data_IF_112607294664
#
_entry.id   IF_112607294664
#
_cell.length_a   1.000
_cell.length_b   1.000
_cell.length_c   1.000
_cell.angle_alpha   90.00
_cell.angle_beta   90.00
_cell.angle_gamma   90.00
#
_symmetry.space_group_name_H-M   'P 1'
#
loop_
_entity.id
_entity.type
_entity.pdbx_description
1 polymer ?
#
# COMPACT_ATOMS: atom_id res chain seq x y z
N UNK A 1 -21.86 -12.44 -14.54
CA UNK A 1 -22.56 -11.08 -14.18
C UNK A 1 -21.66 -10.57 -13.48
N UNK A 2 -20.85 -9.13 -14.55
CA UNK A 2 -20.06 -8.28 -13.66
C UNK A 2 -20.79 -7.44 -13.11
N UNK A 3 -20.46 -7.82 -11.18
CA UNK A 3 -21.49 -7.01 -10.47
C UNK A 3 -20.84 -5.61 -10.92
N UNK A 4 -21.60 -4.97 -10.44
CA UNK A 4 -21.90 -3.34 -10.38
C UNK A 4 -21.24 -2.76 -9.03
N UNK A 5 -20.09 -3.22 -8.99
CA UNK A 5 -19.93 -2.50 -7.53
C UNK A 5 -18.37 -1.74 -7.62
N UNK A 6 -18.24 -0.50 -6.93
CA UNK A 6 -16.96 0.39 -7.15
C UNK A 6 -15.96 -0.08 -6.81
N UNK A 7 -14.66 -0.47 -7.00
CA UNK A 7 -13.52 -0.58 -6.54
C UNK A 7 -12.53 0.40 -6.64
N UNK A 8 -11.42 0.63 -5.81
CA UNK A 8 -10.27 1.74 -5.50
C UNK A 8 -9.60 1.15 -6.38
N UNK A 9 -8.93 1.47 -7.92
CA UNK A 9 -7.80 0.84 -8.46
C UNK A 9 -6.97 2.26 -8.27
N UNK A 10 -5.36 1.44 -7.92
CA UNK A 10 -4.07 2.06 -7.58
C UNK A 10 -3.34 1.78 -8.98
N UNK A 11 -2.83 2.72 -9.69
CA UNK A 11 -1.89 2.67 -10.47
C UNK A 11 -0.33 2.97 -9.94
N UNK A 12 0.87 2.28 -9.89
CA UNK A 12 2.23 2.81 -9.31
C UNK A 12 3.57 2.52 -10.45
N UNK A 13 4.66 2.67 -9.92
CA UNK A 13 5.91 2.71 -10.94
C UNK A 13 6.60 2.04 -9.71
N UNK A 14 6.81 0.84 -9.27
CA UNK A 14 7.40 -0.14 -8.18
C UNK A 14 8.79 -0.26 -9.60
N UNK A 15 9.60 0.30 -7.97
CA UNK A 15 11.24 -0.07 -9.03
C UNK A 15 11.74 -1.76 -9.05
N UNK A 16 11.89 -2.02 -10.39
CA UNK A 16 12.49 -3.30 -10.61
C UNK A 16 13.59 -3.54 -9.70
N UNK A 17 13.31 -4.55 -8.77
CA UNK A 17 14.31 -5.09 -7.69
C UNK A 17 13.76 -5.83 -7.29
N UNK A 18 14.14 -7.13 -6.59
CA UNK A 18 14.01 -7.82 -6.06
C UNK A 18 14.15 -7.95 -4.45
N UNK A 19 14.45 -6.87 -4.20
CA UNK A 19 14.68 -6.41 -2.38
C UNK A 19 13.82 -5.49 -2.32
N UNK A 20 12.26 -5.10 -2.75
CA UNK A 20 11.66 -4.34 -2.65
C UNK A 20 9.71 -5.16 -3.00
N UNK A 21 9.36 -5.34 -2.10
CA UNK A 21 8.30 -6.02 -2.16
C UNK A 21 6.85 -5.26 -2.36
N UNK A 22 5.96 -5.59 -4.01
CA UNK A 22 5.37 -4.35 -4.27
C UNK A 22 4.07 -4.49 -3.19
N UNK A 23 3.29 -3.25 -3.08
CA UNK A 23 2.29 -3.39 -2.10
C UNK A 23 0.96 -4.55 -1.84
N UNK A 24 0.93 -5.36 -3.53
CA UNK A 24 0.09 -6.16 -3.04
C UNK A 24 0.94 -7.38 -2.32
N UNK A 25 1.81 -7.97 -2.44
CA UNK A 25 2.54 -8.72 -1.84
C UNK A 25 2.18 -8.86 -0.29
N UNK A 26 2.25 -7.46 0.23
CA UNK A 26 2.42 -6.44 1.61
C UNK A 26 0.76 -6.64 2.07
N UNK A 27 -0.19 -6.62 1.46
CA UNK A 27 -1.52 -7.31 1.36
C UNK A 27 -1.46 -8.79 2.01
N UNK A 28 -1.00 -9.45 0.48
CA UNK A 28 -1.48 -11.35 0.87
C UNK A 28 -0.29 -11.20 2.12
N UNK A 29 0.90 -10.99 2.40
CA UNK A 29 1.35 -11.32 3.63
C UNK A 29 0.60 -11.40 5.22
N UNK A 30 -0.41 -9.77 4.97
CA UNK A 30 -0.57 -9.89 6.19
C UNK A 30 -1.97 -10.91 5.87
N UNK A 31 -2.61 -10.90 5.19
CA UNK A 31 -3.90 -11.77 5.02
C UNK A 31 -3.66 -13.49 4.99
N UNK A 32 -2.46 -13.72 5.19
CA UNK A 32 -1.73 -15.00 5.53
C UNK A 32 -1.68 -15.30 6.78
N UNK A 33 -1.27 -14.09 7.53
CA UNK A 33 -0.90 -14.19 9.01
C UNK A 33 -2.11 -14.10 9.48
N UNK A 34 -3.55 -13.24 9.11
CA UNK A 34 -4.60 -13.32 9.42
C UNK A 34 -4.43 -12.08 10.20
N UNK A 35 -4.19 -10.98 9.14
CA UNK A 35 -4.17 -9.69 10.33
C UNK A 35 -5.25 -8.58 8.75
N UNK A 36 -5.97 -8.74 9.19
CA UNK A 36 -7.32 -7.85 8.54
C UNK A 36 -7.95 -6.77 8.90
N UNK A 37 -8.34 -6.21 10.74
CA UNK A 37 -8.29 -5.51 11.38
C UNK A 37 -7.96 -4.25 10.19
N UNK A 38 -8.77 -3.41 10.05
CA UNK A 38 -8.58 -1.87 10.02
C UNK A 38 -7.64 -1.98 8.60
N UNK A 39 -7.39 -3.04 7.89
CA UNK A 39 -6.43 -3.12 6.39
C UNK A 39 -8.03 -3.64 5.24
N UNK A 40 -7.41 -2.69 4.31
CA UNK A 40 -8.39 -2.35 3.09
C UNK A 40 -8.27 -4.28 2.19
N UNK A 41 -9.60 -4.57 1.76
CA UNK A 41 -9.22 -5.67 1.03
C UNK A 41 -8.85 -6.13 -0.25
N UNK A 42 -7.67 -6.22 -0.76
CA UNK A 42 -7.02 -6.75 -1.90
C UNK A 42 -8.16 -7.57 -2.70
N UNK A 43 -8.45 -7.28 -3.91
CA UNK A 43 -9.08 -8.00 -4.88
C UNK A 43 -7.99 -8.51 -5.90
N UNK A 44 -7.36 -7.72 -6.27
CA UNK A 44 -6.16 -7.91 -7.56
C UNK A 44 -5.00 -7.22 -7.48
N UNK A 45 -4.05 -7.33 -7.79
CA UNK A 45 -2.62 -6.99 -7.80
C UNK A 45 -1.65 -7.86 -9.17
N UNK A 46 -1.21 -6.81 -9.79
CA UNK A 46 -0.07 -7.63 -10.56
C UNK A 46 0.47 -6.05 -11.86
N UNK A 47 1.93 -6.99 -12.07
CA UNK A 47 2.72 -5.86 -13.22
C UNK A 47 1.29 -5.81 -14.32
N UNK A 48 1.15 -4.75 -14.91
CA UNK A 48 0.55 -4.29 -15.94
C UNK A 48 1.01 -4.76 -16.88
N UNK A 49 0.95 -5.44 -18.52
CA UNK A 49 1.28 -5.85 -19.28
C UNK A 49 1.64 -7.52 -19.03
N UNK A 50 1.42 -8.20 -18.60
CA UNK A 50 1.49 -9.84 -18.01
C UNK A 50 2.56 -10.43 -18.15
N UNK A 51 3.10 -11.50 -19.09
CA UNK A 51 4.72 -11.72 -19.25
C UNK A 51 5.48 -10.43 -19.46
N UNK A 52 4.55 -9.68 -19.98
CA UNK A 52 5.61 -8.80 -20.85
C UNK A 52 5.37 -7.77 -20.62
N UNK A 53 6.08 -7.05 -18.46
CA UNK A 53 5.22 -5.49 -18.10
C UNK A 53 5.99 -4.85 -18.68
N UNK A 54 4.46 -3.30 -18.85
CA UNK A 54 5.38 -2.01 -19.03
C UNK A 54 6.37 -2.01 -18.39
N UNK A 55 7.31 -1.07 -19.01
CA UNK A 55 8.58 -0.59 -17.99
C UNK A 55 9.43 1.12 -18.53
N UNK A 56 9.86 1.46 -17.63
CA UNK A 56 10.43 2.76 -17.84
C UNK A 56 11.46 2.58 -18.91
N UNK A 57 11.95 3.53 -19.44
CA UNK A 57 13.65 3.62 -20.07
C UNK A 57 14.06 4.98 -19.61
N UNK A 58 13.62 5.72 -18.70
CA UNK A 58 14.44 6.81 -17.95
C UNK A 58 16.11 6.31 -17.68
N UNK A 59 16.30 5.10 -17.22
CA UNK A 59 17.46 4.87 -17.04
C UNK A 59 18.31 4.31 -17.97
N UNK A 60 17.93 4.65 -19.02
CA UNK A 60 18.91 4.54 -20.15
C UNK A 60 19.43 5.76 -21.00
N UNK A 61 18.44 7.03 -20.82
CA UNK A 61 19.02 8.24 -20.70
C UNK A 61 19.39 8.64 -19.41
N UNK A 62 19.38 8.02 -18.38
CA UNK A 62 20.10 9.11 -17.10
C UNK A 62 21.22 8.38 -16.68
N UNK A 63 21.78 6.78 -17.22
CA UNK A 63 23.12 6.64 -16.67
C UNK A 63 24.30 7.19 -16.53
N UNK A 64 24.44 8.46 -17.91
CA UNK A 64 25.90 9.02 -17.63
C UNK A 64 25.61 10.34 -16.30
N UNK A 65 24.41 10.76 -15.38
CA UNK A 65 23.98 11.46 -14.41
C UNK A 65 23.85 10.80 -13.31
N UNK A 66 22.90 9.55 -13.42
CA UNK A 66 22.48 8.13 -11.87
C UNK A 66 22.78 7.12 -12.50
N UNK A 67 23.99 6.76 -12.60
CA UNK A 67 24.12 5.56 -12.84
C UNK A 67 23.22 4.20 -12.45
N UNK A 68 22.77 4.70 -11.10
CA UNK A 68 21.83 3.55 -9.93
C UNK A 68 20.43 3.40 -10.52
N UNK A 69 19.98 4.36 -11.42
CA UNK A 69 18.47 4.66 -11.17
C UNK A 69 18.31 3.39 -12.35
N UNK A 70 17.07 2.60 -11.41
CA UNK A 70 16.27 1.28 -11.96
C UNK A 70 15.71 1.68 -12.62
N UNK A 71 15.67 0.72 -13.94
CA UNK A 71 13.74 0.57 -14.35
C UNK A 71 12.61 0.58 -13.39
N UNK A 72 11.81 1.08 -13.79
CA UNK A 72 10.52 1.66 -13.24
C UNK A 72 8.93 -0.12 -13.93
N UNK A 73 8.19 -0.77 -13.36
CA UNK A 73 7.60 -1.55 -13.87
C UNK A 73 6.40 -0.84 -13.18
N UNK A 74 5.43 -0.94 -14.49
CA UNK A 74 4.08 -0.53 -13.68
C UNK A 74 3.31 -1.23 -13.39
N UNK A 75 2.59 -1.18 -12.07
CA UNK A 75 2.00 -2.39 -11.09
C UNK A 75 0.63 -1.69 -10.80
N UNK A 76 -0.14 -2.55 -10.63
CA UNK A 76 -2.00 -2.37 -10.70
C UNK A 76 -1.96 -3.12 -9.35
N UNK A 77 -2.96 -2.32 -8.44
CA UNK A 77 -3.48 -2.91 -7.27
C UNK A 77 -4.81 -2.18 -7.31
N UNK A 78 -5.89 -3.28 -6.80
CA UNK A 78 -7.45 -3.10 -6.33
C UNK A 78 -7.92 -3.57 -5.29
N UNK A 79 -8.20 -2.25 -4.33
CA UNK A 79 -8.68 -2.81 -3.15
C UNK A 79 -10.33 -2.56 -3.34
N UNK A 80 -10.94 -3.24 -2.01
CA UNK A 80 -12.45 -3.40 -2.60
C UNK A 80 -13.03 -1.93 -1.59
N UNK A 81 -12.64 -1.64 -0.79
CA UNK A 81 -13.10 -0.36 -0.19
C UNK A 81 -12.72 1.04 -0.98
N UNK A 82 -13.74 1.36 -1.22
CA UNK A 82 -13.85 3.00 -1.48
C UNK A 82 -13.77 3.74 -0.20
N UNK A 83 -12.81 4.85 0.43
CA UNK A 83 -12.99 4.92 1.45
C UNK A 83 -12.84 6.98 1.27
N UNK A 84 -13.05 8.06 2.18
CA UNK A 84 -12.97 9.27 2.03
C UNK A 84 -11.54 9.75 2.67
N UNK A 85 -10.85 10.98 2.56
CA UNK A 85 -9.83 11.29 3.36
C UNK A 85 -10.18 11.52 4.93
N UNK A 86 -9.06 11.88 5.67
CA UNK A 86 -9.33 12.02 6.98
C UNK A 86 -9.89 13.14 7.34
N UNK A 87 -9.31 14.18 6.27
CA UNK A 87 -9.69 15.66 6.55
C UNK A 87 -11.39 15.55 6.44
N UNK A 88 -12.08 14.62 5.75
CA UNK A 88 -13.38 14.74 5.54
C UNK A 88 -14.18 14.32 6.93
N UNK A 89 -13.65 14.17 7.61
CA UNK A 89 -14.43 13.68 9.12
C UNK A 89 -15.53 14.70 9.64
N UNK A 90 -16.42 13.48 9.93
CA UNK A 90 -17.55 14.85 10.27
C UNK A 90 -17.51 15.73 12.09
N UNK A 91 -17.17 14.93 12.66
CA UNK A 91 -16.56 15.33 14.20
C UNK A 91 -15.21 14.56 14.99
N UNK A 92 -14.65 15.33 15.61
CA UNK A 92 -13.55 14.84 16.57
C UNK A 92 -13.62 13.71 16.77
N UNK A 93 -14.40 12.83 17.41
CA UNK A 93 -14.96 11.34 17.64
C UNK A 93 -14.63 10.64 16.49
N UNK A 94 -14.83 10.83 15.48
CA UNK A 94 -14.52 9.99 14.03
C UNK A 94 -12.99 10.21 13.86
N UNK A 95 -12.95 11.26 13.88
CA UNK A 95 -11.58 11.54 13.64
C UNK A 95 -10.21 10.59 14.53
N UNK A 96 -10.17 10.86 15.94
CA UNK A 96 -9.43 10.00 17.13
C UNK A 96 -10.04 8.49 16.55
N UNK A 97 -11.33 8.25 16.35
CA UNK A 97 -11.38 6.80 16.03
C UNK A 97 -11.16 6.13 14.72
N UNK A 98 -10.95 7.19 14.00
CA UNK A 98 -10.01 6.23 12.71
C UNK A 98 -8.60 6.07 12.96
N UNK A 99 -7.72 7.28 13.35
CA UNK A 99 -6.55 7.27 13.89
C UNK A 99 -6.16 6.29 14.71
N UNK A 100 -7.39 5.69 15.38
CA UNK A 100 -6.74 4.79 16.45
C UNK A 100 -6.74 3.56 15.71
N UNK A 101 -7.75 3.11 14.81
CA UNK A 101 -8.45 2.14 13.89
C UNK A 101 -6.65 1.83 12.69
N UNK A 102 -6.18 2.68 12.40
CA UNK A 102 -5.08 2.77 11.51
C UNK A 102 -3.88 2.28 12.76
N UNK A 103 -3.91 2.96 14.04
CA UNK A 103 -2.54 2.29 14.73
C UNK A 103 -2.17 0.80 15.07
N UNK A 104 -4.01 0.21 15.59
CA UNK A 104 -4.57 -0.92 15.73
C UNK A 104 -4.21 -1.78 14.69
N UNK A 105 -4.48 -1.14 13.17
CA UNK A 105 -3.94 -2.05 11.73
C UNK A 105 -2.27 -2.27 12.12
N UNK A 106 -1.53 -0.62 12.34
CA UNK A 106 0.00 -0.68 12.29
C UNK A 106 0.42 -1.96 13.68
N UNK A 107 -0.11 -1.97 14.41
CA UNK A 107 0.23 -2.69 15.84
C UNK A 107 -0.06 -4.07 15.16
N UNK A 108 -1.22 -4.14 15.17
CA UNK A 108 -1.70 -5.91 14.46
C UNK A 108 -0.17 -6.61 13.43
N UNK A 109 -0.51 -5.81 12.52
CA UNK A 109 0.42 -5.50 11.05
C UNK A 109 2.33 -5.88 11.15
N UNK A 110 2.66 -4.97 12.38
CA UNK A 110 4.20 -5.34 13.29
C UNK A 110 4.16 -6.64 14.09
N UNK A 111 3.64 -7.04 14.99
CA UNK A 111 3.34 -7.69 16.15
C UNK A 111 3.40 -9.31 15.50
N UNK A 112 2.06 -9.18 14.03
CA UNK A 112 1.73 -10.57 13.56
C UNK A 112 2.35 -10.81 12.65
N UNK A 113 2.00 -9.52 11.71
CA UNK A 113 2.06 -9.76 10.28
C UNK A 113 3.58 -9.91 9.91
N UNK A 114 4.23 -9.43 10.77
CA UNK A 114 5.69 -8.92 10.62
C UNK A 114 6.36 -8.01 9.63
N UNK A 115 5.08 -6.62 9.31
CA UNK A 115 5.32 -6.00 8.50
C UNK A 115 5.35 -4.65 9.32
N UNK A 116 6.57 -3.62 8.48
CA UNK A 116 6.63 -2.38 9.14
C UNK A 116 5.76 -1.74 7.98
N UNK A 117 5.17 -0.43 8.38
CA UNK A 117 4.37 0.08 7.45
C UNK A 117 5.21 1.61 6.62
N UNK A 118 5.80 1.74 7.72
CA UNK A 118 7.21 3.52 7.74
C UNK A 118 6.65 4.15 6.81
N UNK A 119 5.11 4.26 6.45
CA UNK A 119 4.80 5.71 6.16
C UNK A 119 3.37 6.16 6.69
N UNK A 120 3.12 6.08 7.69
CA UNK A 120 2.15 6.85 8.64
C UNK A 120 2.19 8.23 8.45
N UNK A 121 0.92 8.43 7.53
CA UNK A 121 0.75 10.12 7.52
C UNK A 121 -0.82 10.36 7.66
N UNK A 122 -1.40 11.78 7.30
CA UNK A 122 -3.02 12.16 7.10
C UNK A 122 -3.97 11.07 5.78
N UNK A 123 -2.74 11.43 4.92
CA UNK A 123 -3.38 10.83 3.46
C UNK A 123 -2.77 9.32 3.59
N UNK A 124 -3.16 8.65 4.54
CA UNK A 124 -2.88 7.55 4.39
C UNK A 124 -3.62 6.65 5.42
N UNK A 125 -4.23 7.41 6.23
CA UNK A 125 -5.70 7.13 7.22
C UNK A 125 -6.73 7.52 6.57
N UNK A 126 -7.87 6.79 6.38
CA UNK A 126 -8.65 6.85 5.85
C UNK A 126 -10.22 6.61 6.27
N UNK A 127 -10.72 7.13 6.02
CA UNK A 127 -12.17 6.93 6.71
C UNK A 127 -13.30 5.98 5.26
N UNK A 128 -13.52 4.64 5.94
CA UNK A 128 -14.41 3.81 5.04
C UNK A 128 -15.91 3.90 5.63
N UNK A 129 -16.46 4.22 4.85
CA UNK A 129 -18.04 4.32 5.34
C UNK A 129 -18.66 2.85 4.81
N UNK A 130 -18.98 1.75 5.62
CA UNK A 130 -19.81 0.63 5.53
C UNK A 130 -20.93 0.80 4.64
N UNK A 131 -21.24 0.56 3.24
CA UNK A 131 -22.36 0.77 2.61
C UNK A 131 -23.56 -0.23 3.04
N UNK A 132 -23.40 -1.00 4.02
CA UNK A 132 -24.06 -2.08 4.58
C UNK A 132 -25.12 -1.64 5.57
N UNK A 133 -23.60 -1.13 6.46
CA UNK A 133 -24.07 -0.54 8.48
C UNK A 133 -24.29 0.24 8.33
N UNK A 134 -23.54 1.08 7.07
CA UNK A 134 -23.42 2.35 7.27
C UNK A 134 -22.92 2.84 8.76
N UNK A 135 -21.68 2.27 9.39
CA UNK A 135 -20.85 2.21 10.35
C UNK A 135 -19.49 3.01 9.09
N UNK A 136 -18.92 4.34 10.25
CA UNK A 136 -17.12 4.75 9.59
C UNK A 136 -16.05 4.23 10.34
N UNK A 137 -15.34 3.34 9.63
CA UNK A 137 -14.51 2.34 9.63
C UNK A 137 -13.18 3.22 9.51
N UNK A 138 -11.81 3.38 9.98
CA UNK A 138 -10.66 3.90 9.75
C UNK A 138 -10.02 2.90 9.05
N UNK A 139 -9.25 2.93 7.49
CA UNK A 139 -8.33 2.02 7.34
C UNK A 139 -7.02 2.95 7.17
N UNK A 140 -5.76 1.32 7.43
CA UNK A 140 -4.99 2.18 7.40
C UNK A 140 -4.19 1.47 5.95
N UNK A 141 -3.75 2.37 4.74
CA UNK A 141 -3.62 2.29 3.32
C UNK A 141 -2.01 2.72 2.95
N UNK A 142 -1.72 2.48 1.73
CA UNK A 142 -0.55 3.18 1.07
C UNK A 142 0.59 2.12 1.66
N UNK A 143 0.72 0.75 1.57
CA UNK A 143 1.73 0.04 2.09
C UNK A 143 3.25 -0.03 0.63
N UNK A 144 3.01 0.89 0.15
CA UNK A 144 4.22 0.69 -0.90
C UNK A 144 5.68 0.96 -0.52
N UNK A 145 5.47 1.59 1.10
CA UNK A 145 6.82 1.85 1.50
C UNK A 145 7.25 0.45 3.01
N UNK A 146 6.35 -0.69 2.76
CA UNK A 146 6.59 -1.22 3.81
C UNK A 146 7.68 -2.02 3.70
N UNK A 147 8.01 -2.59 4.68
CA UNK A 147 9.20 -3.57 4.30
C UNK A 147 8.67 -4.73 5.62
N UNK A 148 9.67 -6.16 5.46
CA UNK A 148 9.02 -7.34 6.21
C UNK A 148 10.11 -7.43 7.28
N UNK A 149 10.02 -7.64 8.59
CA UNK A 149 10.99 -7.84 9.40
C UNK A 149 12.34 -8.30 9.01
N UNK A 150 12.38 -9.95 8.22
CA UNK A 150 13.60 -10.06 7.90
C UNK A 150 14.03 -9.11 7.13
N UNK A 151 13.51 -7.93 6.57
CA UNK A 151 14.47 -7.06 5.50
C UNK A 151 15.30 -6.18 6.01
N UNK A 152 14.76 -5.95 7.32
CA UNK A 152 15.05 -4.79 8.69
C UNK A 152 16.72 -4.97 9.21
N UNK A 153 16.91 -6.42 9.02
CA UNK A 153 17.98 -6.85 9.11
C UNK A 153 18.72 -7.24 8.04
N UNK A 154 18.64 -6.55 6.99
CA UNK A 154 20.00 -6.77 6.12
C UNK A 154 19.77 -5.38 5.59
N UNK A 155 21.03 -4.87 5.26
CA UNK A 155 21.96 -3.43 4.49
C UNK A 155 20.96 -2.66 3.63
N UNK A 156 20.97 -1.44 4.10
CA UNK A 156 19.82 -0.66 3.12
C UNK A 156 19.47 -0.84 1.72
N UNK A 157 18.34 -0.98 1.47
CA UNK A 157 17.94 -1.44 0.58
C UNK A 157 18.10 -0.47 -0.86
N UNK A 158 18.09 0.84 -0.55
CA UNK A 158 17.91 2.32 -1.24
C UNK A 158 19.36 3.14 -1.10
N UNK A 159 20.01 3.06 -1.95
CA UNK A 159 20.99 4.62 -1.76
C UNK A 159 20.95 5.68 -2.13
N UNK A 160 19.72 5.99 -2.94
CA UNK A 160 19.69 7.18 -3.44
C UNK A 160 17.71 7.45 -3.61
N UNK A 161 17.01 8.10 -2.75
CA UNK A 161 15.87 8.55 -3.11
C UNK A 161 15.76 9.88 -4.18
N UNK A 162 14.57 9.62 -5.08
CA UNK A 162 14.81 10.92 -6.05
C UNK A 162 14.09 11.91 -5.22
N UNK A 163 14.77 13.24 -4.78
CA UNK A 163 14.06 13.60 -3.94
C UNK A 163 12.81 15.01 -4.88
#
# INVERSE_FOLDING_TARGET
MATKKAVMLKDTWRPMSSDIHPEGEVYMRLYERQVRRNIATLLYCRDVGGEHPQKTRTHEWSKKLHPMTLPRIHYRLVLKEIARPLESHVDSGELVETILSALQAHQEAWEIGEVLHRDISDGNVVIHDDPISGEAKGLLIDWDLAKFREDLEKPPTQKSRSV
#
